data_IF_983589458948
#
_entry.id   IF_983589458948
#
_cell.length_a   1.000
_cell.length_b   1.000
_cell.length_c   1.000
_cell.angle_alpha   90.00
_cell.angle_beta   90.00
_cell.angle_gamma   90.00
#
_symmetry.space_group_name_H-M   'P 1'
#
loop_
_entity.id
_entity.type
_entity.pdbx_description
1 polymer ?
#
# COMPACT_ATOMS: atom_id res chain seq x y z
N UNK A 1 -22.93 -2.24 -2.18
CA UNK A 1 -23.24 -3.35 -1.55
C UNK A 1 -23.29 -2.65 -0.01
N UNK A 2 -21.72 -3.50 0.17
CA UNK A 2 -21.59 -3.36 1.73
C UNK A 2 -21.97 -2.11 2.59
N UNK A 3 -21.84 -0.70 2.12
CA UNK A 3 -22.26 0.39 2.70
C UNK A 3 -23.57 0.39 2.88
N UNK A 4 -24.30 -0.17 1.68
CA UNK A 4 -25.84 -0.92 2.06
C UNK A 4 -26.20 -1.54 3.49
N UNK A 5 -25.67 -2.41 3.41
CA UNK A 5 -25.75 -3.30 4.67
C UNK A 5 -25.85 -2.51 6.13
N UNK A 6 -24.50 -1.82 6.00
CA UNK A 6 -23.82 -0.90 6.90
C UNK A 6 -24.74 -0.06 7.76
N UNK A 7 -25.64 0.38 7.36
CA UNK A 7 -26.55 1.63 7.18
C UNK A 7 -27.90 0.92 7.50
N UNK A 8 -28.48 0.22 6.93
CA UNK A 8 -29.49 -0.57 7.29
C UNK A 8 -30.13 -1.55 7.73
N UNK A 9 -28.93 -2.38 8.14
CA UNK A 9 -29.09 -3.65 8.96
C UNK A 9 -27.80 -3.45 10.67
N UNK A 10 -28.81 -2.48 11.46
CA UNK A 10 -28.38 -1.71 12.66
C UNK A 10 -27.77 -2.99 13.22
N UNK A 11 -28.95 -4.46 13.67
CA UNK A 11 -28.54 -5.23 14.19
C UNK A 11 -28.29 -6.54 12.98
N UNK A 12 -26.81 -6.55 13.35
CA UNK A 12 -25.96 -8.26 12.76
C UNK A 12 -26.48 -9.29 13.32
N UNK A 13 -26.88 -10.51 12.70
CA UNK A 13 -27.10 -11.60 12.53
C UNK A 13 -26.15 -12.51 13.07
N UNK A 14 -24.61 -12.15 12.94
CA UNK A 14 -23.35 -12.76 13.12
C UNK A 14 -22.17 -11.59 13.31
N UNK A 15 -21.35 -11.90 13.46
CA UNK A 15 -20.03 -11.02 13.40
C UNK A 15 -19.36 -10.11 12.37
N UNK A 16 -19.51 -11.66 11.52
CA UNK A 16 -18.94 -11.46 10.17
C UNK A 16 -19.88 -10.24 9.26
N UNK A 17 -21.44 -10.08 9.61
CA UNK A 17 -21.80 -8.19 9.48
C UNK A 17 -21.89 -7.97 10.48
N UNK A 18 -21.02 -7.69 11.20
CA UNK A 18 -20.96 -6.53 12.84
C UNK A 18 -20.64 -5.29 11.53
N UNK A 19 -20.86 -4.37 12.22
CA UNK A 19 -21.00 -2.52 11.63
C UNK A 19 -18.93 -3.03 11.05
N UNK A 20 -18.17 -3.19 12.49
CA UNK A 20 -16.50 -3.15 11.92
C UNK A 20 -16.08 -4.19 11.02
N UNK A 21 -16.66 -4.92 11.05
CA UNK A 21 -16.44 -6.44 9.99
C UNK A 21 -16.82 -5.54 8.74
N UNK A 22 -18.07 -5.25 8.32
CA UNK A 22 -18.38 -4.67 6.63
C UNK A 22 -18.00 -3.27 6.59
N UNK A 23 -17.34 -2.57 7.65
CA UNK A 23 -16.54 -1.11 7.59
C UNK A 23 -15.52 -1.64 7.19
N UNK A 24 -14.44 -2.68 7.44
CA UNK A 24 -13.15 -3.57 6.88
C UNK A 24 -13.12 -3.51 5.67
N UNK A 25 -14.73 -4.27 5.01
CA UNK A 25 -14.74 -4.85 3.84
C UNK A 25 -15.08 -3.78 2.68
N UNK A 26 -15.69 -2.79 3.44
CA UNK A 26 -16.11 -1.12 2.65
C UNK A 26 -14.18 -0.88 2.16
N UNK A 27 -13.80 -0.76 3.00
CA UNK A 27 -12.59 0.10 3.12
C UNK A 27 -11.41 -1.13 2.06
N UNK A 28 -11.35 -2.07 2.11
CA UNK A 28 -10.49 -2.93 1.20
C UNK A 28 -11.00 -3.05 -0.38
N UNK A 29 -12.72 -2.88 -0.58
CA UNK A 29 -12.85 -2.70 -1.77
C UNK A 29 -13.17 -1.66 -2.95
N UNK A 30 -13.05 -0.56 -1.71
CA UNK A 30 -12.41 0.70 -2.05
C UNK A 30 -10.84 0.70 -2.87
N UNK A 31 -10.47 0.23 -1.73
CA UNK A 31 -8.87 0.66 -1.87
C UNK A 31 -8.53 -0.07 -2.99
N UNK A 32 -8.54 -1.85 -2.82
CA UNK A 32 -8.96 -2.25 -4.54
C UNK A 32 -9.11 -1.50 -5.37
N UNK A 33 -10.52 -0.60 -6.10
CA UNK A 33 -10.51 0.16 -6.73
C UNK A 33 -10.12 1.16 -7.06
N UNK A 34 -9.44 1.72 -6.02
CA UNK A 34 -8.44 2.59 -6.38
C UNK A 34 -7.38 2.58 -6.83
N UNK A 35 -6.52 1.07 -6.62
CA UNK A 35 -5.15 0.68 -7.05
C UNK A 35 -5.36 0.15 -8.42
N UNK A 36 -6.80 0.01 -9.38
CA UNK A 36 -7.13 -0.50 -10.30
C UNK A 36 -7.41 0.87 -11.04
N UNK A 37 -8.21 2.20 -10.01
CA UNK A 37 -7.75 3.42 -10.79
C UNK A 37 -6.65 4.52 -11.04
N UNK A 38 -5.41 3.97 -10.06
CA UNK A 38 -4.10 4.39 -10.00
C UNK A 38 -3.18 3.67 -11.30
N UNK A 39 -3.58 2.72 -11.22
CA UNK A 39 -2.74 1.87 -12.82
C UNK A 39 -3.33 2.40 -14.12
N UNK A 40 -4.59 2.63 -14.11
CA UNK A 40 -5.18 2.85 -15.64
C UNK A 40 -4.10 4.65 -15.37
N UNK A 41 -4.66 5.43 -14.40
CA UNK A 41 -3.80 6.50 -14.84
C UNK A 41 -2.32 6.83 -14.95
N UNK A 42 -1.72 5.91 -14.06
CA UNK A 42 -0.16 5.57 -14.51
C UNK A 42 -0.14 5.40 -16.00
N UNK A 43 -1.03 4.40 -16.74
CA UNK A 43 -0.85 4.13 -18.08
C UNK A 43 -1.32 5.75 -18.94
N UNK A 44 -2.32 6.28 -18.26
CA UNK A 44 -2.61 7.30 -18.79
C UNK A 44 -1.54 8.79 -19.39
N UNK A 45 -0.50 8.16 -17.94
CA UNK A 45 0.73 9.13 -18.32
C UNK A 45 0.23 10.50 -17.61
N UNK A 46 -0.47 10.58 -15.94
CA UNK A 46 -0.84 11.57 -15.51
C UNK A 46 0.46 12.04 -14.83
N UNK A 47 0.37 13.59 -14.55
CA UNK A 47 1.42 13.71 -13.03
C UNK A 47 1.37 12.86 -12.02
N UNK A 48 2.69 13.02 -11.50
CA UNK A 48 3.44 12.48 -10.57
C UNK A 48 2.71 12.69 -9.37
N UNK A 49 2.59 13.71 -9.31
CA UNK A 49 1.64 14.28 -7.98
C UNK A 49 -0.15 14.11 -7.99
N UNK A 50 -0.62 13.74 -8.64
CA UNK A 50 -2.05 13.18 -9.10
C UNK A 50 -1.72 11.83 -8.38
N UNK A 51 -0.55 11.09 -9.11
CA UNK A 51 -0.85 9.59 -9.02
C UNK A 51 -0.77 9.68 -7.31
N UNK A 52 0.29 10.21 -6.65
CA UNK A 52 0.75 10.26 -5.78
C UNK A 52 -0.70 10.23 -4.69
N UNK A 53 -1.39 11.41 -4.76
CA UNK A 53 -2.86 11.21 -4.00
C UNK A 53 -3.49 9.84 -4.06
N UNK A 54 -3.61 9.42 -5.38
CA UNK A 54 -4.45 7.89 -5.53
C UNK A 54 -3.88 6.66 -4.69
N UNK A 55 -2.38 6.96 -4.93
CA UNK A 55 -1.89 5.97 -4.46
C UNK A 55 -2.08 6.14 -2.66
N UNK A 56 -1.95 6.97 -1.88
CA UNK A 56 -2.11 7.79 -0.62
C UNK A 56 -3.20 7.10 0.01
N UNK A 57 -4.41 7.50 -0.89
CA UNK A 57 -5.90 7.24 -0.60
C UNK A 57 -6.37 5.43 -0.55
N UNK A 58 -5.79 5.01 -1.64
CA UNK A 58 -5.64 3.21 -1.48
C UNK A 58 -4.56 3.19 -0.17
N UNK A 59 -3.37 3.51 -0.20
CA UNK A 59 -2.76 3.47 1.30
C UNK A 59 -3.30 3.63 2.73
N UNK A 60 -3.88 4.23 2.61
CA UNK A 60 -4.95 5.42 3.93
C UNK A 60 -5.97 4.12 4.19
N UNK A 61 -6.88 3.24 3.14
CA UNK A 61 -7.85 2.74 3.35
C UNK A 61 -7.48 1.29 3.93
N UNK A 62 -6.82 0.52 3.09
CA UNK A 62 -5.58 -0.68 3.08
C UNK A 62 -5.78 -0.39 4.90
N UNK A 63 -5.06 0.49 5.86
CA UNK A 63 -4.35 0.67 6.75
C UNK A 63 -5.63 1.13 7.35
N UNK A 64 -6.84 1.35 7.43
CA UNK A 64 -7.66 1.43 8.09
C UNK A 64 -8.80 0.35 7.95
N UNK A 65 -8.38 -0.84 7.15
CA UNK A 65 -9.13 -1.94 7.38
C UNK A 65 -7.66 -2.89 8.12
N UNK A 66 -6.83 -2.86 8.04
CA UNK A 66 -6.06 -3.18 8.55
C UNK A 66 -5.88 -3.66 10.17
N UNK A 67 -6.26 -2.65 11.06
CA UNK A 67 -6.19 -2.77 11.84
C UNK A 67 -7.46 -3.66 12.73
N UNK A 68 -8.53 -3.34 12.13
CA UNK A 68 -9.94 -4.36 11.73
C UNK A 68 -9.06 -5.46 11.71
N UNK A 69 -8.93 -5.96 10.99
CA UNK A 69 -8.65 -7.37 10.16
C UNK A 69 -7.88 -7.53 11.02
N UNK A 70 -6.73 -7.29 11.36
CA UNK A 70 -5.82 -7.73 12.78
C UNK A 70 -6.74 -8.41 13.59
N UNK A 71 -7.16 -7.52 14.85
CA UNK A 71 -7.99 -7.76 15.72
C UNK A 71 -8.71 -8.97 15.54
N UNK A 72 -9.57 -9.35 14.07
CA UNK A 72 -10.73 -10.21 14.43
C UNK A 72 -10.31 -11.49 13.71
N UNK A 73 -8.51 -10.99 13.23
CA UNK A 73 -8.00 -12.69 13.03
C UNK A 73 -7.82 -13.45 14.34
N UNK A 74 -7.19 -12.23 15.43
CA UNK A 74 -6.89 -12.81 16.92
C UNK A 74 -8.31 -13.55 17.55
N UNK A 75 -9.54 -13.08 16.93
CA UNK A 75 -10.91 -13.72 17.21
C UNK A 75 -11.24 -14.99 16.70
N UNK A 76 -10.46 -15.46 15.29
CA UNK A 76 -10.63 -16.52 14.28
C UNK A 76 -12.05 -16.06 13.51
N UNK A 77 -12.29 -15.01 13.48
CA UNK A 77 -13.24 -14.38 12.09
C UNK A 77 -12.19 -14.12 11.08
N UNK A 78 -11.32 -13.60 10.66
CA UNK A 78 -10.63 -13.56 9.54
C UNK A 78 -9.02 -14.49 9.64
N UNK A 79 -9.12 -15.22 8.33
CA UNK A 79 -8.21 -15.84 8.09
C UNK A 79 -6.41 -15.25 8.39
N UNK A 80 -5.44 -15.15 8.90
CA UNK A 80 -4.51 -14.75 8.82
C UNK A 80 -4.12 -13.86 7.50
N UNK A 81 -4.07 -15.02 7.03
CA UNK A 81 -3.49 -14.62 5.20
C UNK A 81 -4.14 -13.48 4.63
N UNK A 82 -5.18 -12.75 4.93
CA UNK A 82 -5.93 -12.16 4.44
C UNK A 82 -5.21 -10.80 5.36
N UNK A 83 -4.67 -10.61 6.70
CA UNK A 83 -4.32 -9.56 6.79
C UNK A 83 -2.96 -9.65 6.78
N UNK A 84 -2.07 -10.60 6.23
CA UNK A 84 -0.91 -10.73 5.59
C UNK A 84 -0.81 -9.82 4.23
N UNK A 85 -1.94 -9.86 3.41
CA UNK A 85 -1.93 -9.17 2.41
C UNK A 85 -2.32 -7.92 2.11
N UNK A 86 -3.52 -7.13 3.52
CA UNK A 86 -3.75 -6.03 3.52
C UNK A 86 -2.46 -5.02 4.20
N UNK A 87 -1.61 -6.19 5.12
CA UNK A 87 -1.02 -5.18 5.68
C UNK A 87 0.32 -5.21 4.33
N UNK A 88 0.99 -5.90 3.59
CA UNK A 88 1.38 -5.47 2.45
C UNK A 88 1.23 -5.04 1.68
N UNK A 89 -0.20 -4.87 1.63
CA UNK A 89 -0.47 -3.39 0.35
C UNK A 89 -0.81 -1.96 0.71
N UNK A 90 -0.95 -2.36 2.02
CA UNK A 90 -0.74 -0.59 2.92
C UNK A 90 0.15 -0.30 2.63
N UNK A 91 1.51 -0.80 3.63
CA UNK A 91 2.92 -0.21 3.24
C UNK A 91 3.18 -0.23 1.59
N UNK A 92 2.79 -1.18 0.55
CA UNK A 92 3.29 -1.23 -0.52
C UNK A 92 2.56 0.45 -1.45
N UNK A 93 1.07 0.59 -1.05
CA UNK A 93 0.87 1.63 -1.60
C UNK A 93 1.07 2.98 -0.77
N UNK A 94 1.63 2.64 0.50
CA UNK A 94 2.61 4.11 1.22
C UNK A 94 4.03 4.38 0.47
N UNK A 95 4.71 3.10 -0.22
CA UNK A 95 5.81 3.47 -0.58
C UNK A 95 5.83 3.74 -2.29
N UNK A 96 4.59 3.60 -3.12
CA UNK A 96 4.10 3.95 -4.04
C UNK A 96 3.88 5.89 -3.94
N UNK A 97 3.05 5.71 -3.26
CA UNK A 97 2.34 7.80 -2.64
C UNK A 97 3.74 8.11 -2.60
N UNK A 98 4.67 8.07 -1.71
CA UNK A 98 5.73 8.54 -1.13
C UNK A 98 7.15 8.55 -2.90
N UNK A 99 7.14 7.45 -3.35
CA UNK A 99 7.35 7.54 -4.89
C UNK A 99 6.99 8.35 -6.14
N UNK A 100 5.55 8.58 -6.06
CA UNK A 100 5.14 9.30 -6.68
C UNK A 100 5.68 11.11 -6.14
N UNK A 101 5.12 11.13 -5.43
CA UNK A 101 5.64 12.43 -4.72
C UNK A 101 6.96 13.02 -4.79
N UNK A 102 8.37 12.02 -4.34
CA UNK A 102 9.25 12.45 -4.74
C UNK A 102 9.30 12.91 -6.31
N UNK A 103 9.03 12.35 -7.04
CA UNK A 103 9.06 12.73 -8.93
C UNK A 103 8.34 13.86 -8.89
N UNK A 104 7.25 13.97 -8.26
CA UNK A 104 6.66 15.44 -8.22
C UNK A 104 7.56 16.62 -7.51
N UNK A 105 8.50 16.42 -6.46
CA UNK A 105 9.27 17.16 -6.04
C UNK A 105 10.43 17.51 -6.92
N UNK A 106 11.30 16.16 -7.89
CA UNK A 106 11.80 16.00 -8.59
C UNK A 106 11.69 17.28 -9.69
N UNK A 107 10.22 17.09 -9.87
CA UNK A 107 9.77 17.92 -11.23
C UNK A 107 9.53 19.30 -10.72
N UNK A 108 9.80 19.56 -9.24
CA UNK A 108 9.54 21.30 -8.85
C UNK A 108 11.03 21.38 -8.29
N UNK A 109 12.17 20.68 -8.48
CA UNK A 109 13.25 21.50 -8.35
C UNK A 109 13.74 20.92 -6.64
N UNK A 110 13.04 20.73 -6.41
CA UNK A 110 13.22 20.17 -4.57
C UNK A 110 13.32 18.52 -4.42
N UNK A 111 14.97 18.29 -4.97
CA UNK A 111 15.61 17.15 -4.92
C UNK A 111 16.31 16.70 -3.34
N UNK A 112 16.72 17.53 -2.78
CA UNK A 112 16.71 17.05 -1.06
C UNK A 112 15.59 16.55 -0.51
N UNK A 113 14.08 17.18 -0.84
CA UNK A 113 12.73 16.66 -0.35
C UNK A 113 13.10 15.62 -0.80
N UNK A 114 13.14 15.50 -2.07
CA UNK A 114 12.70 14.48 -3.24
C UNK A 114 13.76 13.01 -2.38
N UNK A 115 14.90 13.11 -2.09
CA UNK A 115 15.48 11.89 -1.81
C UNK A 115 15.08 11.19 -0.48
N UNK A 116 15.16 12.70 0.37
CA UNK A 116 14.25 12.25 1.55
C UNK A 116 12.67 11.11 1.65
N UNK A 117 11.89 11.58 0.86
CA UNK A 117 10.90 11.01 0.38
C UNK A 117 10.94 9.62 -0.37
N UNK A 118 11.93 9.38 -1.14
CA UNK A 118 12.51 8.36 -2.02
C UNK A 118 13.30 7.15 -0.76
N UNK A 119 14.18 7.36 0.47
CA UNK A 119 14.35 7.13 1.18
C UNK A 119 12.68 6.53 2.67
N UNK A 120 12.16 7.43 2.35
CA UNK A 120 10.73 6.93 3.32
C UNK A 120 10.00 5.57 2.13
N UNK A 121 10.06 5.73 0.98
CA UNK A 121 9.79 4.73 0.05
C UNK A 121 10.54 3.56 -0.12
N UNK A 122 11.29 3.55 0.11
CA UNK A 122 12.53 2.46 -0.03
C UNK A 122 11.95 1.63 1.38
N UNK A 123 11.89 2.10 2.76
CA UNK A 123 11.54 1.87 3.66
C UNK A 123 10.30 1.25 4.03
N UNK A 124 9.37 2.01 3.25
CA UNK A 124 7.90 1.53 3.34
C UNK A 124 7.86 0.32 2.42
N UNK A 125 8.55 0.22 1.01
CA UNK A 125 8.33 -1.31 0.35
C UNK A 125 9.17 -2.27 1.09
N UNK A 126 10.20 -1.91 2.41
CA UNK A 126 10.99 -3.02 2.82
C UNK A 126 10.00 -3.99 4.14
N UNK A 127 9.16 -3.18 4.67
CA UNK A 127 7.86 -3.31 5.46
C UNK A 127 7.19 -4.28 4.51
N UNK A 128 6.83 -3.66 3.43
CA UNK A 128 5.51 -4.78 2.57
C UNK A 128 6.42 -5.66 1.85
N UNK A 129 7.60 -6.00 1.60
CA UNK A 129 8.35 -7.24 1.16
C UNK A 129 8.47 -8.08 2.95
N UNK A 130 8.39 -7.37 3.76
CA UNK A 130 8.55 -8.44 5.09
C UNK A 130 7.08 -9.00 5.39
N UNK A 131 6.28 -8.04 5.16
CA UNK A 131 4.81 -9.23 5.15
C UNK A 131 4.16 -9.88 4.40
N UNK A 132 4.45 -9.62 2.85
CA UNK A 132 4.53 -10.65 1.40
C UNK A 132 5.61 -11.92 1.66
N UNK A 133 6.90 -12.08 2.39
CA UNK A 133 7.00 -12.70 2.42
C UNK A 133 6.52 -13.91 3.79
N UNK A 134 6.09 -12.84 4.53
CA UNK A 134 5.52 -13.63 5.93
C UNK A 134 3.96 -14.78 5.43
N UNK A 135 4.02 -14.52 4.06
CA UNK A 135 2.39 -14.88 3.67
C UNK A 135 3.20 -16.75 3.41
N UNK A 136 2.08 -17.46 3.82
CA UNK A 136 2.66 -19.17 4.05
C UNK A 136 2.59 -19.33 2.44
N UNK A 137 3.35 -20.77 2.51
CA UNK A 137 2.76 -22.25 1.65
C UNK A 137 1.92 -22.60 1.20
N UNK A 138 1.30 -22.82 2.56
CA UNK A 138 0.47 -23.77 2.81
C UNK A 138 -1.12 -22.89 3.29
N UNK A 139 -1.97 -22.64 2.43
CA UNK A 139 -2.99 -21.51 2.46
C UNK A 139 -4.58 -22.32 2.86
N UNK A 140 -4.85 -21.65 3.92
CA UNK A 140 -6.29 -22.22 4.39
C UNK A 140 -7.48 -22.15 2.93
N UNK A 141 -8.37 -23.71 3.10
CA UNK A 141 -9.15 -23.02 1.67
C UNK A 141 -10.12 -22.66 1.52
N UNK A 142 -10.34 -22.37 3.19
CA UNK A 142 -11.10 -21.18 3.19
C UNK A 142 -11.07 -19.53 3.17
N UNK A 143 -9.41 -19.66 3.05
CA UNK A 143 -9.55 -17.88 2.37
C UNK A 143 -9.87 -17.77 1.19
N UNK A 144 -10.07 -18.49 -0.06
CA UNK A 144 -10.16 -18.53 -1.25
C UNK A 144 -8.60 -17.48 -1.97
N UNK A 145 -7.78 -17.81 -1.08
CA UNK A 145 -6.42 -17.57 -1.36
C UNK A 145 -5.76 -18.84 -1.73
N UNK A 146 -4.77 -18.66 -2.72
CA UNK A 146 -3.95 -19.70 -3.19
C UNK A 146 -2.51 -18.68 -2.78
N UNK A 147 -1.32 -20.32 -3.24
CA UNK A 147 0.06 -19.56 -2.63
C UNK A 147 0.44 -18.68 -3.68
N UNK A 148 0.35 -19.17 -5.15
CA UNK A 148 0.31 -18.19 -5.89
C UNK A 148 -0.01 -16.94 -6.37
N UNK A 149 -0.96 -16.28 -5.21
CA UNK A 149 -1.55 -15.39 -5.05
C UNK A 149 -0.33 -14.54 -4.20
N UNK A 150 0.16 -14.95 -3.24
CA UNK A 150 1.13 -14.20 -2.26
C UNK A 150 2.65 -14.18 -2.99
N UNK A 151 2.83 -15.20 -3.44
CA UNK A 151 4.29 -14.74 -4.91
C UNK A 151 3.96 -14.07 -5.45
N UNK A 152 3.06 -13.32 -7.06
CA UNK A 152 2.82 -12.53 -7.19
C UNK A 152 2.91 -11.22 -6.39
N UNK A 153 2.34 -11.34 -5.56
CA UNK A 153 2.30 -9.99 -4.55
C UNK A 153 3.75 -9.96 -4.03
N UNK A 154 4.38 -10.75 -3.56
CA UNK A 154 6.17 -10.36 -3.51
C UNK A 154 6.99 -10.01 -4.85
N UNK A 155 6.49 -10.58 -5.72
CA UNK A 155 7.00 -10.19 -7.09
C UNK A 155 6.59 -8.90 -7.57
N UNK A 156 5.52 -8.14 -7.30
CA UNK A 156 5.10 -6.67 -7.66
C UNK A 156 5.82 -6.10 -6.66
N UNK A 157 5.56 -6.12 -5.25
CA UNK A 157 6.16 -5.20 -4.40
C UNK A 157 7.72 -5.40 -4.08
N UNK A 158 8.97 -6.69 -4.84
CA UNK A 158 10.31 -6.66 -4.80
C UNK A 158 10.34 -5.80 -6.16
N UNK A 159 9.59 -5.89 -7.18
CA UNK A 159 9.86 -5.02 -8.38
C UNK A 159 10.25 -3.77 -8.23
N UNK A 160 8.54 -3.06 -7.63
CA UNK A 160 9.00 -1.69 -7.28
C UNK A 160 10.23 -1.43 -6.14
N UNK A 161 10.19 -2.10 -5.75
CA UNK A 161 11.57 -2.26 -4.19
C UNK A 161 12.84 -1.76 -4.73
N UNK A 162 12.86 -2.59 -6.09
CA UNK A 162 13.96 -2.24 -7.30
C UNK A 162 14.23 -0.66 -7.46
N UNK A 163 12.96 -0.59 -8.27
CA UNK A 163 13.14 0.64 -8.99
C UNK A 163 13.21 2.13 -7.79
N UNK A 164 12.50 2.07 -7.05
CA UNK A 164 12.73 2.77 -5.47
C UNK A 164 14.20 2.86 -5.11
N UNK A 165 14.55 1.81 -5.48
CA UNK A 165 16.73 1.50 -4.41
C UNK A 165 17.22 1.93 -5.60
N UNK A 166 17.34 1.80 -7.11
CA UNK A 166 17.80 2.43 -7.82
C UNK A 166 17.66 3.62 -8.25
N UNK A 167 16.42 4.52 -7.95
CA UNK A 167 15.99 5.85 -8.15
C UNK A 167 16.78 6.50 -6.80
N UNK A 168 16.98 6.19 -5.63
CA UNK A 168 17.59 6.89 -4.08
C UNK A 168 18.77 6.88 -4.65
N UNK A 169 19.93 5.98 -5.17
CA UNK A 169 20.84 5.77 -5.33
C UNK A 169 21.31 6.91 -6.62
N UNK A 170 20.66 6.63 -7.59
CA UNK A 170 20.87 7.95 -8.21
C UNK A 170 20.60 8.96 -8.23
N UNK A 171 19.69 9.51 -7.59
CA UNK A 171 19.37 10.81 -7.09
C UNK A 171 20.46 11.54 -6.33
N UNK A 172 20.55 10.82 -4.78
CA UNK A 172 21.92 10.66 -3.91
C UNK A 172 22.81 11.19 -5.30
N UNK A 173 23.48 10.26 -5.70
CA UNK A 173 24.64 10.95 -6.55
C UNK A 173 24.01 12.38 -7.42
N UNK A 174 23.31 12.25 -7.78
CA UNK A 174 23.26 13.45 -9.26
C UNK A 174 23.11 14.67 -7.85
N UNK A 175 22.08 14.85 -6.33
CA UNK A 175 22.80 15.55 -5.71
C UNK A 175 23.75 15.98 -5.27
N UNK A 176 24.75 15.29 -5.32
CA UNK A 176 26.43 15.55 -4.40
C UNK A 176 26.88 15.91 -5.56
N UNK A 177 26.45 15.61 -6.54
CA UNK A 177 27.27 16.09 -8.15
C UNK A 177 26.88 17.53 -8.67
N UNK A 178 25.79 18.09 -8.52
CA UNK A 178 25.09 18.72 -9.21
C UNK A 178 24.48 19.98 -8.59
N UNK A 179 23.19 19.42 -7.32
CA UNK A 179 22.17 20.40 -7.01
C UNK A 179 22.80 20.80 -5.70
N UNK A 180 23.52 19.72 -5.11
CA UNK A 180 23.66 20.44 -3.20
C UNK A 180 22.69 20.70 -2.49
N UNK A 181 21.92 20.27 -2.84
CA UNK A 181 20.53 20.62 -1.55
C UNK A 181 20.49 19.58 -0.31
N UNK A 182 20.40 19.87 0.63
CA UNK A 182 19.83 19.72 2.00
C UNK A 182 18.71 18.70 2.07
N UNK A 183 19.70 17.47 2.35
CA UNK A 183 18.49 16.29 2.75
C UNK A 183 17.79 16.43 4.18
N UNK A 184 16.38 16.45 4.60
CA UNK A 184 16.11 16.76 5.65
C UNK A 184 15.87 14.70 6.21
N UNK A 185 16.03 15.11 7.39
CA UNK A 185 15.68 13.87 8.62
C UNK A 185 14.46 12.86 8.05
N UNK A 186 13.29 13.52 8.15
CA UNK A 186 12.51 13.40 7.93
C UNK A 186 11.27 14.08 6.87
N UNK A 187 10.54 13.24 5.99
CA UNK A 187 9.68 13.90 5.14
C UNK A 187 8.16 14.19 4.75
#
# INVERSE_FOLDING_TARGET
>A
MFTYINENFLHAPSTDLSRATVKALINVMLAQAQEIFLEKQTADGKKSGQLAKLASQAAWLYTQAAETVQEYVGKGFFEKVWSLVIQAKASHMASVASFHQANADVDSGSYGIAIARLQLAAKLSAAAVTWAKSFPSSVPANSNLVSEDGASLMEEIKRHQAIVEEQVTTLIRDNDFIYHQGVPNEA
#
